data_IF_329921272869
#
_entry.id   IF_329921272869
#
_cell.length_a   1.000
_cell.length_b   1.000
_cell.length_c   1.000
_cell.angle_alpha   90.00
_cell.angle_beta   90.00
_cell.angle_gamma   90.00
#
_symmetry.space_group_name_H-M   'P 1'
#
loop_
_entity.id
_entity.type
_entity.pdbx_description
1 polymer ?
#
# COMPACT_ATOMS: atom_id res chain seq x y z
N UNK A 1 2.13 -18.41 7.52
CA UNK A 1 2.95 -18.21 6.97
C UNK A 1 2.95 -16.87 6.02
N UNK A 2 3.46 -15.95 5.86
CA UNK A 2 2.78 -14.74 5.61
C UNK A 2 3.98 -14.46 4.50
N UNK A 3 3.20 -14.84 3.66
CA UNK A 3 3.91 -14.58 2.07
C UNK A 3 4.45 -12.78 1.61
N UNK A 4 5.72 -12.91 1.30
CA UNK A 4 5.92 -11.68 0.79
C UNK A 4 6.81 -10.94 1.92
N UNK A 5 6.99 -11.37 3.48
CA UNK A 5 7.35 -10.94 4.37
C UNK A 5 8.92 -11.48 5.34
N UNK A 6 9.51 -10.50 5.85
CA UNK A 6 10.66 -11.32 6.35
C UNK A 6 9.99 -12.22 7.27
N UNK A 7 11.27 -13.10 7.41
CA UNK A 7 12.47 -13.63 6.45
C UNK A 7 11.88 -13.74 5.09
N UNK A 8 12.56 -13.92 4.13
CA UNK A 8 12.74 -14.13 2.50
C UNK A 8 13.39 -15.95 2.70
N UNK A 9 12.35 -16.66 2.69
CA UNK A 9 12.69 -18.10 2.97
C UNK A 9 12.63 -18.74 1.81
N UNK A 10 12.30 -19.59 1.17
CA UNK A 10 12.49 -20.41 -0.13
C UNK A 10 11.39 -21.40 0.09
N UNK A 11 10.42 -21.03 -0.84
CA UNK A 11 9.08 -21.45 -0.73
C UNK A 11 8.77 -22.69 -1.16
N UNK A 12 7.36 -23.39 -0.82
CA UNK A 12 7.12 -25.07 -1.34
C UNK A 12 7.75 -25.63 -2.82
N UNK A 13 7.73 -24.37 -3.59
CA UNK A 13 7.76 -24.26 -4.88
C UNK A 13 9.58 -24.12 -5.46
N UNK A 14 9.97 -24.06 -4.77
CA UNK A 14 11.67 -23.74 -4.70
C UNK A 14 12.33 -25.17 -4.73
N UNK A 15 13.15 -25.17 -4.77
CA UNK A 15 14.32 -26.54 -5.12
C UNK A 15 14.90 -26.31 -4.07
N UNK A 16 15.78 -25.42 -3.28
CA UNK A 16 16.25 -25.57 -1.93
C UNK A 16 14.70 -25.24 -1.10
N UNK A 17 14.12 -25.49 -1.16
CA UNK A 17 12.84 -26.04 -0.12
C UNK A 17 13.31 -27.24 0.95
N UNK A 18 13.54 -28.27 -0.28
CA UNK A 18 13.89 -29.80 -0.09
C UNK A 18 14.78 -29.37 1.29
N UNK A 19 15.60 -28.73 1.27
CA UNK A 19 16.97 -28.67 2.32
C UNK A 19 16.66 -27.71 2.88
N UNK A 20 15.42 -26.89 3.26
CA UNK A 20 15.31 -25.94 4.32
C UNK A 20 14.91 -26.32 5.76
N UNK A 21 15.48 -25.90 6.59
CA UNK A 21 15.13 -26.33 7.96
C UNK A 21 14.71 -25.14 8.85
N UNK A 22 13.88 -24.71 9.02
CA UNK A 22 13.72 -23.79 9.72
C UNK A 22 13.98 -23.35 11.39
N UNK A 23 14.44 -22.66 11.30
CA UNK A 23 15.32 -22.89 13.34
C UNK A 23 14.16 -23.45 14.11
N UNK A 24 15.01 -24.25 15.02
CA UNK A 24 13.21 -24.85 15.87
C UNK A 24 12.86 -23.93 16.99
N UNK A 25 13.53 -23.08 17.38
CA UNK A 25 13.00 -22.53 18.25
C UNK A 25 12.55 -20.86 17.98
N UNK A 26 12.16 -20.39 16.80
CA UNK A 26 11.03 -19.44 16.21
C UNK A 26 10.17 -19.80 16.48
N UNK A 27 8.70 -19.61 17.30
CA UNK A 27 7.73 -19.18 16.88
C UNK A 27 6.81 -17.92 16.13
N UNK A 28 6.50 -18.45 15.47
CA UNK A 28 5.80 -17.64 14.01
C UNK A 28 5.05 -16.69 14.85
N UNK A 29 5.53 -15.36 15.18
CA UNK A 29 4.80 -14.12 15.27
C UNK A 29 5.14 -13.67 16.15
N UNK A 30 6.36 -13.65 17.38
CA UNK A 30 6.96 -13.53 18.53
C UNK A 30 8.21 -12.98 18.91
N UNK A 31 8.68 -13.04 17.67
CA UNK A 31 10.57 -13.27 17.77
C UNK A 31 10.73 -11.05 18.22
N UNK A 32 11.62 -10.92 18.80
CA UNK A 32 12.46 -9.57 18.99
C UNK A 32 13.29 -9.82 17.71
N UNK A 33 13.55 -8.70 17.51
CA UNK A 33 14.23 -7.72 16.22
C UNK A 33 15.65 -8.50 16.05
N UNK A 34 15.85 -8.30 17.38
CA UNK A 34 16.95 -9.42 17.70
C UNK A 34 17.73 -10.54 17.37
N UNK A 35 16.35 -11.67 17.56
CA UNK A 35 16.78 -12.70 17.04
C UNK A 35 16.57 -12.86 15.96
N UNK A 36 15.89 -11.93 14.98
CA UNK A 36 16.14 -12.00 13.15
C UNK A 36 17.44 -11.44 12.70
N UNK A 37 17.83 -10.79 13.40
CA UNK A 37 19.68 -10.86 13.05
C UNK A 37 21.01 -11.72 12.54
N UNK A 38 20.20 -13.45 13.11
CA UNK A 38 20.62 -14.33 12.46
C UNK A 38 19.42 -15.49 11.59
N UNK A 39 19.37 -14.61 11.31
CA UNK A 39 17.93 -16.00 10.09
C UNK A 39 18.53 -15.36 8.66
N UNK A 40 19.29 -16.70 8.00
CA UNK A 40 19.47 -16.53 6.95
C UNK A 40 17.92 -15.46 5.39
N UNK A 41 18.05 -14.66 5.59
CA UNK A 41 17.43 -13.71 4.83
C UNK A 41 18.32 -13.18 3.88
N UNK A 42 17.25 -14.21 2.26
CA UNK A 42 18.28 -13.99 0.99
C UNK A 42 17.00 -13.82 0.42
N UNK A 43 17.76 -12.04 0.01
CA UNK A 43 16.32 -11.39 -1.18
C UNK A 43 16.67 -12.23 -2.16
N UNK A 44 16.92 -12.91 -2.45
CA UNK A 44 16.84 -13.96 -4.12
C UNK A 44 16.28 -14.85 -3.50
N UNK A 45 15.22 -15.26 -2.29
CA UNK A 45 14.10 -15.40 -2.47
C UNK A 45 12.19 -14.87 -2.49
N UNK A 46 13.09 -13.62 -2.70
CA UNK A 46 11.56 -12.80 -2.47
C UNK A 46 10.91 -13.08 -3.93
N UNK A 47 11.58 -13.41 -4.83
CA UNK A 47 10.95 -13.10 -6.68
C UNK A 47 9.82 -14.61 -5.90
N UNK A 48 10.75 -15.73 -5.26
CA UNK A 48 10.43 -17.16 -5.41
C UNK A 48 8.71 -16.66 -4.43
N UNK A 49 8.61 -15.95 -3.39
CA UNK A 49 7.72 -16.00 -2.37
C UNK A 49 6.60 -15.22 -3.27
N UNK A 50 7.33 -14.05 -3.98
CA UNK A 50 5.90 -13.41 -4.97
C UNK A 50 5.17 -14.59 -5.47
N UNK A 51 5.74 -15.22 -6.70
CA UNK A 51 5.15 -16.01 -7.41
C UNK A 51 4.42 -17.16 -6.58
N UNK A 52 4.51 -17.50 -6.02
CA UNK A 52 3.86 -18.39 -4.75
C UNK A 52 2.55 -17.74 -4.28
N UNK A 53 3.06 -16.51 -4.00
CA UNK A 53 1.77 -15.92 -3.03
C UNK A 53 0.66 -15.63 -4.92
N UNK A 54 1.23 -15.15 -5.79
CA UNK A 54 0.19 -15.82 -6.75
C UNK A 54 -0.62 -16.82 -7.31
N UNK A 55 0.19 -17.94 -7.04
CA UNK A 55 0.19 -19.38 -7.04
C UNK A 55 -1.41 -19.86 -5.76
N UNK A 56 -1.44 -18.97 -4.73
CA UNK A 56 -2.15 -18.97 -3.53
C UNK A 56 -3.17 -18.40 -3.89
N UNK A 57 -2.99 -17.19 -4.16
CA UNK A 57 -4.57 -16.16 -4.78
C UNK A 57 -5.23 -17.27 -5.92
N UNK A 58 -4.06 -17.82 -7.17
CA UNK A 58 -5.11 -18.17 -8.54
C UNK A 58 -5.71 -19.87 -7.42
N UNK A 59 -5.14 -20.13 -6.46
CA UNK A 59 -5.93 -21.36 -5.95
C UNK A 59 -7.36 -21.51 -5.14
N UNK A 60 -7.25 -19.63 -4.65
CA UNK A 60 -8.40 -19.24 -4.28
C UNK A 60 -9.57 -19.32 -5.12
N UNK A 61 -8.97 -18.20 -6.17
CA UNK A 61 -9.87 -18.05 -7.28
C UNK A 61 -10.66 -19.14 -8.21
N UNK A 62 -9.44 -20.29 -8.59
CA UNK A 62 -9.85 -21.89 -8.91
C UNK A 62 -10.94 -22.53 -7.67
N UNK A 63 -11.05 -22.11 -6.68
CA UNK A 63 -11.93 -22.54 -5.63
C UNK A 63 -13.19 -22.25 -5.92
N UNK A 64 -13.24 -20.80 -6.27
CA UNK A 64 -14.91 -19.58 -6.26
C UNK A 64 -14.98 -20.11 -7.46
N UNK A 65 -14.19 -20.29 -8.66
CA UNK A 65 -14.97 -21.20 -9.67
C UNK A 65 -15.31 -22.41 -10.03
N UNK A 66 -14.44 -23.29 -8.79
CA UNK A 66 -15.69 -24.73 -8.66
C UNK A 66 -16.67 -24.75 -7.71
N UNK A 67 -16.80 -23.96 -7.23
CA UNK A 67 -18.19 -23.60 -6.16
C UNK A 67 -19.01 -22.75 -7.04
N UNK A 68 -18.81 -22.35 -7.95
CA UNK A 68 -20.19 -21.33 -8.84
C UNK A 68 -20.01 -20.10 -8.31
N UNK A 69 -18.99 -19.45 -7.25
CA UNK A 69 -19.07 -18.09 -6.44
C UNK A 69 -18.72 -17.01 -6.98
N UNK A 70 -18.03 -17.26 -8.10
CA UNK A 70 -16.78 -16.23 -8.55
C UNK A 70 -17.75 -15.18 -8.97
N UNK A 71 -18.62 -14.86 -9.52
CA UNK A 71 -19.64 -13.92 -10.09
C UNK A 71 -20.17 -13.31 -8.96
N UNK A 72 -20.53 -14.05 -7.73
CA UNK A 72 -21.08 -13.26 -6.79
C UNK A 72 -20.33 -12.86 -5.45
N UNK A 73 -18.62 -12.72 -6.02
CA UNK A 73 -17.86 -12.58 -5.13
C UNK A 73 -16.86 -11.38 -5.71
N UNK A 74 -16.32 -10.43 -5.70
CA UNK A 74 -15.74 -9.37 -4.95
C UNK A 74 -14.31 -9.87 -4.59
N UNK A 75 -13.20 -9.68 -4.91
CA UNK A 75 -11.93 -10.35 -5.20
C UNK A 75 -11.21 -8.96 -4.73
N UNK A 76 -10.66 -8.37 -3.96
CA UNK A 76 -9.91 -7.25 -3.18
C UNK A 76 -9.18 -7.71 -2.82
N UNK A 77 -7.71 -7.54 -3.44
CA UNK A 77 -6.15 -7.89 -3.13
C UNK A 77 -5.05 -6.28 -2.92
N UNK A 78 -4.82 -6.26 -1.52
CA UNK A 78 -4.01 -4.89 -1.51
C UNK A 78 -2.64 -5.25 -0.86
N UNK A 79 -2.00 -4.07 -1.14
CA UNK A 79 -0.50 -4.38 0.00
C UNK A 79 -0.84 -4.02 1.33
N UNK A 80 -0.49 -3.97 2.51
CA UNK A 80 -0.90 -3.40 3.73
C UNK A 80 0.56 -2.07 3.94
N UNK A 81 1.81 -2.14 3.41
CA UNK A 81 3.05 -1.21 3.07
C UNK A 81 4.10 -2.20 2.03
N UNK A 82 5.02 -0.63 2.14
CA UNK A 82 6.03 -0.73 0.68
C UNK A 82 7.07 -2.29 1.09
N UNK A 83 7.41 -2.55 0.19
CA UNK A 83 8.09 -3.36 -0.38
C UNK A 83 9.56 -3.31 0.70
N UNK A 84 10.04 -4.40 1.96
CA UNK A 84 11.02 -4.29 2.38
C UNK A 84 12.61 -3.58 2.33
N UNK A 85 13.29 -3.10 2.60
CA UNK A 85 14.36 -2.24 2.31
C UNK A 85 15.20 -2.55 1.58
N UNK A 86 15.65 -3.78 1.77
CA UNK A 86 16.96 -4.78 0.95
C UNK A 86 16.97 -5.37 -0.49
N UNK A 87 15.38 -5.02 -0.83
CA UNK A 87 14.49 -5.54 -2.24
C UNK A 87 14.81 -4.32 -3.02
N UNK A 88 15.83 -4.71 -4.37
CA UNK A 88 15.66 -3.50 -5.16
C UNK A 88 14.96 -4.30 -6.50
N UNK A 89 13.68 -3.85 -7.21
CA UNK A 89 13.28 -4.14 -8.66
C UNK A 89 13.15 -3.21 -8.93
N UNK A 90 12.62 -3.62 -10.54
CA UNK A 90 13.08 -3.10 -11.93
C UNK A 90 11.23 -2.87 -12.78
N UNK A 91 11.36 -1.92 -12.84
CA UNK A 91 9.74 -1.39 -13.31
C UNK A 91 10.59 -0.21 -14.86
N UNK A 92 10.23 -1.02 -16.02
CA UNK A 92 10.56 -0.58 -17.08
C UNK A 92 12.43 -0.45 -16.78
N UNK A 93 13.15 1.05 -16.79
CA UNK A 93 14.24 1.28 -16.86
C UNK A 93 14.62 1.77 -15.66
N UNK A 94 13.17 1.83 -14.60
CA UNK A 94 13.61 2.59 -13.30
C UNK A 94 13.47 1.41 -12.19
N UNK A 95 15.12 1.15 -11.63
CA UNK A 95 15.35 1.02 -10.01
C UNK A 95 14.05 1.30 -9.21
N UNK A 96 13.71 0.54 -8.40
CA UNK A 96 12.76 0.66 -6.96
C UNK A 96 13.27 -0.08 -6.30
N UNK A 97 14.08 0.88 -5.23
CA UNK A 97 14.47 0.18 -3.74
C UNK A 97 12.57 0.35 -3.08
N UNK A 98 13.32 -0.63 -2.02
CA UNK A 98 12.24 -1.43 -1.06
C UNK A 98 11.88 0.12 0.14
N UNK A 99 10.56 0.45 0.25
CA UNK A 99 10.28 1.45 1.38
C UNK A 99 9.93 1.53 2.51
N UNK A 100 9.73 0.22 2.76
CA UNK A 100 8.79 -0.25 4.18
C UNK A 100 9.05 0.71 5.27
N UNK A 101 8.38 1.13 5.94
CA UNK A 101 8.84 2.21 7.25
C UNK A 101 9.03 3.68 6.51
N UNK A 102 9.16 3.90 5.22
CA UNK A 102 9.42 4.60 4.89
C UNK A 102 7.49 5.85 4.36
N UNK A 103 7.76 7.25 4.21
CA UNK A 103 6.19 8.06 4.14
C UNK A 103 6.41 8.26 2.16
N UNK A 104 7.85 8.12 2.03
CA UNK A 104 7.74 8.19 0.36
C UNK A 104 6.44 6.96 -0.67
N UNK A 105 6.42 7.38 -1.64
CA UNK A 105 5.71 6.41 -2.58
C UNK A 105 6.18 5.01 -2.34
N UNK A 106 7.38 4.59 -2.35
CA UNK A 106 8.10 2.84 -2.03
C UNK A 106 7.24 2.74 -0.68
N UNK A 107 6.62 3.23 0.39
CA UNK A 107 6.70 2.99 1.67
C UNK A 107 5.00 2.55 1.82
N UNK A 108 4.14 3.77 0.78
CA UNK A 108 2.98 4.28 0.84
C UNK A 108 1.93 3.62 -0.22
N UNK A 109 2.50 3.59 -1.32
CA UNK A 109 1.58 3.20 -2.56
C UNK A 109 1.99 1.95 -2.69
N UNK A 110 0.75 1.80 -2.39
CA UNK A 110 0.67 -0.22 -2.35
C UNK A 110 -0.10 -0.59 -3.79
N UNK A 111 0.54 -1.51 -3.86
CA UNK A 111 -0.72 -2.48 -5.20
C UNK A 111 -2.28 -2.22 -4.70
N UNK A 112 -3.62 -1.95 -5.85
CA UNK A 112 -4.91 -2.15 -5.65
C UNK A 112 -5.61 -2.73 -6.19
N UNK A 113 -6.33 -3.57 -6.21
CA UNK A 113 -6.85 -4.84 -7.76
C UNK A 113 -7.99 -5.24 -7.41
N UNK A 114 -8.83 -4.96 -7.82
CA UNK A 114 -10.06 -5.41 -7.55
C UNK A 114 -10.76 -6.06 -9.06
N UNK A 115 -11.54 -7.26 -9.01
CA UNK A 115 -11.76 -8.20 -9.67
C UNK A 115 -12.78 -8.76 -9.08
N UNK A 116 -13.88 -8.30 -10.36
CA UNK A 116 -15.47 -9.00 -9.91
C UNK A 116 -16.14 -8.97 -11.13
N UNK A 117 -16.02 -10.59 -11.93
CA UNK A 117 -17.02 -10.41 -13.70
C UNK A 117 -17.90 -9.98 -13.40
N UNK A 118 -18.20 -9.39 -14.49
CA UNK A 118 -19.52 -8.60 -14.96
C UNK A 118 -19.50 -7.56 -14.28
N UNK A 119 -19.41 -7.36 -13.47
CA UNK A 119 -19.73 -6.07 -12.70
C UNK A 119 -18.72 -5.25 -12.97
N UNK A 120 -17.19 -5.58 -12.76
CA UNK A 120 -16.48 -4.51 -12.90
C UNK A 120 -15.00 -4.69 -13.98
N UNK A 121 -15.39 -3.81 -15.34
CA UNK A 121 -14.73 -3.88 -16.50
C UNK A 121 -13.59 -4.52 -16.45
N UNK A 122 -13.25 -5.12 -17.29
CA UNK A 122 -11.58 -5.78 -17.34
C UNK A 122 -10.56 -4.80 -17.96
N UNK A 123 -9.63 -4.66 -17.60
CA UNK A 123 -8.27 -4.25 -18.36
C UNK A 123 -8.38 -2.66 -17.78
N UNK A 124 -9.14 -1.86 -16.77
CA UNK A 124 -9.44 -0.61 -16.22
C UNK A 124 -8.14 -0.37 -15.35
N UNK A 125 -7.67 1.10 -15.90
CA UNK A 125 -6.44 1.62 -14.37
C UNK A 125 -7.48 2.62 -14.06
N UNK A 126 -7.58 2.64 -12.54
CA UNK A 126 -8.42 4.18 -12.22
C UNK A 126 -6.98 4.79 -11.54
N UNK A 127 -6.95 5.98 -11.52
CA UNK A 127 -5.82 6.84 -11.14
C UNK A 127 -6.30 7.54 -9.76
N UNK A 128 -7.81 7.52 -9.30
CA UNK A 128 -7.84 8.06 -8.18
C UNK A 128 -7.65 7.92 -7.14
N UNK A 129 -7.33 8.77 -6.39
CA UNK A 129 -6.85 8.34 -4.64
C UNK A 129 -7.81 7.50 -4.02
N UNK A 130 -7.03 6.61 -3.19
CA UNK A 130 -7.44 5.94 -2.63
C UNK A 130 -6.59 5.79 -1.30
N UNK A 131 -7.27 5.82 0.00
CA UNK A 131 -7.10 5.44 1.11
C UNK A 131 -7.54 4.48 1.69
N UNK A 132 -6.93 3.91 3.16
CA UNK A 132 -7.62 2.28 3.90
C UNK A 132 -8.82 2.78 4.53
N UNK A 133 -9.34 4.14 4.75
CA UNK A 133 -10.85 4.10 5.17
C UNK A 133 -11.37 4.28 4.19
N UNK A 134 -11.27 4.30 2.95
CA UNK A 134 -11.98 4.18 2.17
C UNK A 134 -12.69 2.74 2.00
N UNK A 135 -12.32 1.56 1.82
CA UNK A 135 -12.60 0.12 3.04
C UNK A 135 -13.85 -0.03 3.36
N UNK A 136 -14.22 0.23 4.13
CA UNK A 136 -15.81 0.37 4.84
C UNK A 136 -16.79 0.89 3.85
N UNK A 137 -16.46 2.11 3.61
CA UNK A 137 -17.90 3.00 3.33
C UNK A 137 -18.21 2.18 1.59
N UNK A 138 -16.74 1.29 1.17
CA UNK A 138 -16.95 0.73 -0.06
C UNK A 138 -17.83 -0.24 0.10
N UNK A 139 -17.58 -1.61 0.88
CA UNK A 139 -18.53 -2.87 1.64
C UNK A 139 -19.29 -2.32 1.58
N UNK A 140 -19.99 -1.07 2.43
CA UNK A 140 -21.08 -1.12 2.10
C UNK A 140 -22.24 -0.50 1.34
N UNK A 141 -21.46 0.07 0.70
CA UNK A 141 -22.29 0.39 -0.62
C UNK A 141 -22.22 -0.70 -2.00
N UNK A 142 -21.22 -1.58 -1.54
CA UNK A 142 -21.56 -2.70 -2.13
C UNK A 142 -22.49 -3.52 -1.75
N UNK A 143 -23.14 -3.64 -0.42
CA UNK A 143 -23.85 -4.42 0.14
C UNK A 143 -24.82 -3.63 0.49
N UNK A 144 -25.31 -2.82 -0.44
CA UNK A 144 -26.37 -1.48 -0.39
C UNK A 144 -27.12 -1.17 0.90
N UNK A 145 -26.24 -1.52 2.08
CA UNK A 145 -26.21 -1.05 3.52
C UNK A 145 -25.73 0.69 3.58
N UNK A 146 -26.79 1.21 3.98
CA UNK A 146 -26.92 2.52 4.47
C UNK A 146 -25.73 2.76 5.48
N UNK A 147 -24.99 3.47 5.70
CA UNK A 147 -24.07 4.22 7.05
C UNK A 147 -25.18 5.64 7.93
N UNK A 148 -25.04 4.86 8.38
CA UNK A 148 -25.62 6.08 9.54
C UNK A 148 -24.74 6.84 10.82
N UNK A 149 -23.38 6.48 10.70
CA UNK A 149 -22.50 6.90 11.46
C UNK A 149 -21.57 8.15 10.01
N UNK A 150 -20.63 8.52 11.17
CA UNK A 150 -19.64 9.70 10.43
C UNK A 150 -18.43 8.61 9.76
N UNK A 151 -17.77 8.79 9.14
CA UNK A 151 -16.95 8.26 8.21
C UNK A 151 -15.86 9.11 7.53
N UNK A 152 -14.44 8.99 7.57
CA UNK A 152 -13.43 9.44 7.08
C UNK A 152 -13.54 9.20 5.70
N UNK A 153 -13.77 7.60 5.54
CA UNK A 153 -13.62 7.45 4.11
C UNK A 153 -14.72 7.65 2.88
N UNK A 154 -14.14 7.45 2.01
CA UNK A 154 -15.20 7.44 0.72
C UNK A 154 -15.30 6.53 -0.20
N UNK A 155 -16.72 5.81 -0.62
CA UNK A 155 -16.60 5.02 -1.07
C UNK A 155 -16.00 4.76 -2.32
N UNK A 156 -15.18 4.10 -3.26
CA UNK A 156 -14.54 3.83 -4.65
C UNK A 156 -15.24 3.07 -5.51
N UNK A 157 -16.62 2.15 -4.67
CA UNK A 157 -17.10 1.07 -5.39
C UNK A 157 -18.08 2.15 -6.78
N UNK A 158 -18.53 2.74 -6.79
CA UNK A 158 -18.84 3.96 -8.33
C UNK A 158 -18.11 3.89 -9.43
N UNK A 159 -16.29 4.07 -8.89
CA UNK A 159 -15.60 4.15 -9.89
C UNK A 159 -14.98 2.81 -10.51
N UNK A 160 -15.17 1.86 -9.47
CA UNK A 160 -14.25 0.57 -10.37
C UNK A 160 -15.22 -0.11 -10.92
N UNK A 161 -16.67 0.32 -10.79
CA UNK A 161 -17.98 0.08 -12.23
C UNK A 161 -17.81 0.67 -13.25
N UNK A 162 -16.96 1.92 -13.02
CA UNK A 162 -16.87 3.17 -14.08
C UNK A 162 -17.51 3.65 -14.09
N UNK A 163 -18.53 4.26 -12.82
CA UNK A 163 -19.53 5.14 -12.70
C UNK A 163 -18.50 6.52 -12.33
N UNK A 164 -19.11 7.29 -12.46
CA UNK A 164 -18.33 8.90 -12.09
C UNK A 164 -17.77 9.37 -10.37
N UNK A 165 -19.03 8.34 -9.90
CA UNK A 165 -18.58 8.59 -8.06
C UNK A 165 -18.05 9.75 -7.15
N UNK A 166 -17.41 9.82 -6.44
CA UNK A 166 -16.44 10.80 -5.32
C UNK A 166 -15.83 10.92 -5.14
N UNK A 167 -14.91 10.98 -6.14
CA UNK A 167 -12.93 10.59 -5.90
C UNK A 167 -12.80 11.45 -4.35
N UNK A 168 -11.47 11.15 -3.97
CA UNK A 168 -11.10 12.05 -2.72
C UNK A 168 -10.03 13.17 -3.76
N UNK A 169 -9.76 14.09 -3.27
CA UNK A 169 -8.12 15.18 -3.96
C UNK A 169 -7.71 15.21 -3.22
N UNK A 170 -7.48 14.46 -1.97
CA UNK A 170 -6.77 14.59 -0.99
C UNK A 170 -6.52 13.17 -0.27
N UNK A 171 -5.21 12.33 0.45
CA UNK A 171 -4.98 12.23 1.41
C UNK A 171 -4.24 12.53 2.52
N UNK A 172 -4.45 12.42 3.98
CA UNK A 172 -3.95 12.44 4.85
C UNK A 172 -3.35 11.47 5.72
N UNK A 173 -2.06 11.68 5.81
CA UNK A 173 -1.22 10.46 6.49
C UNK A 173 -0.79 10.99 7.83
N UNK A 174 -1.16 9.69 9.16
CA UNK A 174 -0.09 10.47 10.09
C UNK A 174 0.53 8.94 10.10
N UNK A 175 1.66 9.11 10.64
CA UNK A 175 2.66 8.02 10.98
C UNK A 175 3.29 8.35 12.59
N UNK A 176 2.97 7.38 13.23
CA UNK A 176 3.42 7.12 14.22
C UNK A 176 4.28 5.85 14.61
N UNK A 177 5.81 5.65 14.75
CA UNK A 177 6.37 4.40 14.71
C UNK A 177 6.16 3.76 15.65
N UNK A 178 5.84 5.11 17.11
CA UNK A 178 5.59 4.34 18.21
C UNK A 178 6.17 3.10 18.74
N UNK A 179 7.57 3.17 18.84
CA UNK A 179 8.78 2.29 19.28
C UNK A 179 9.58 2.70 19.76
N UNK A 180 9.54 2.05 21.19
CA UNK A 180 10.94 2.24 21.78
C UNK A 180 12.23 2.74 21.28
N UNK A 181 12.33 1.71 20.34
CA UNK A 181 13.48 1.27 19.74
C UNK A 181 14.57 2.13 18.58
N UNK A 182 13.11 2.74 17.37
CA UNK A 182 13.32 3.11 16.56
C UNK A 182 13.16 4.74 16.32
N UNK A 183 12.93 5.57 18.10
CA UNK A 183 12.97 6.84 18.54
C UNK A 183 13.21 7.67 17.06
N UNK A 184 11.84 7.39 16.49
CA UNK A 184 11.53 8.52 14.77
C UNK A 184 10.54 9.56 15.45
N UNK A 185 10.66 10.70 14.79
CA UNK A 185 9.55 11.57 15.08
C UNK A 185 8.36 10.79 14.48
N UNK A 186 6.96 11.51 14.93
CA UNK A 186 6.04 11.26 14.06
C UNK A 186 5.88 12.26 12.68
N UNK A 187 5.52 11.81 11.64
CA UNK A 187 5.61 12.21 10.46
C UNK A 187 4.06 12.14 9.88
N UNK A 188 3.36 13.80 10.04
CA UNK A 188 2.07 13.91 9.16
C UNK A 188 2.15 14.46 7.14
N UNK A 189 1.74 14.18 6.64
CA UNK A 189 1.11 14.97 5.76
C UNK A 189 0.01 15.16 4.42
N UNK A 190 -0.16 15.87 3.83
CA UNK A 190 -1.11 15.58 2.74
C UNK A 190 -0.49 15.52 1.41
N UNK A 191 -1.33 14.69 0.45
CA UNK A 191 -0.97 14.40 -0.44
C UNK A 191 -2.38 14.83 -1.40
N UNK A 192 -2.06 15.24 -2.61
CA UNK A 192 -2.69 15.43 -3.46
C UNK A 192 -1.94 14.33 -5.04
N UNK A 193 -2.70 13.54 -6.01
CA UNK A 193 -2.41 13.31 -7.25
C UNK A 193 -0.49 13.81 -7.51
N UNK A 194 -0.42 14.84 -7.46
CA UNK A 194 0.91 15.50 -7.81
C UNK A 194 1.26 15.64 -6.53
N UNK A 195 0.98 16.63 -5.65
CA UNK A 195 1.78 17.20 -4.71
C UNK A 195 1.83 17.00 -3.16
N UNK A 196 2.67 17.00 -2.85
CA UNK A 196 2.81 16.28 -1.50
C UNK A 196 3.29 17.61 -0.50
N UNK A 197 2.77 17.45 0.82
CA UNK A 197 3.09 18.85 1.81
C UNK A 197 2.84 18.09 3.11
N UNK A 198 4.68 17.52 3.74
CA UNK A 198 4.57 17.40 5.18
C UNK A 198 4.25 18.61 6.25
N UNK A 199 3.71 18.58 7.52
CA UNK A 199 3.40 19.05 8.68
C UNK A 199 4.82 20.19 8.98
N UNK A 200 6.25 19.34 8.71
CA UNK A 200 7.38 20.68 8.72
C UNK A 200 7.79 21.20 7.59
N UNK A 201 6.39 21.29 6.70
CA UNK A 201 6.70 22.35 5.63
C UNK A 201 7.79 21.78 4.30
N UNK A 202 8.19 20.51 4.35
CA UNK A 202 8.67 19.93 3.02
C UNK A 202 7.96 19.73 1.99
N UNK A 203 8.09 20.03 0.85
CA UNK A 203 7.04 19.85 0.02
C UNK A 203 7.74 19.06 -1.44
N UNK A 204 7.21 18.85 -2.00
CA UNK A 204 7.41 17.52 -3.46
C UNK A 204 6.26 17.39 -4.91
N UNK A 205 6.97 17.13 -5.31
CA UNK A 205 5.94 16.84 -6.65
C UNK A 205 6.57 15.20 -7.00
N UNK A 206 5.73 14.52 -6.04
CA UNK A 206 5.64 13.00 -6.27
C UNK A 206 5.07 12.71 -7.63
N UNK A 207 4.48 13.12 -8.58
CA UNK A 207 4.32 12.26 -9.81
C UNK A 207 5.31 12.23 -10.43
N UNK A 208 6.66 13.31 -10.61
CA UNK A 208 7.79 13.68 -11.37
C UNK A 208 8.79 13.09 -10.56
N UNK A 209 8.96 12.90 -9.07
CA UNK A 209 9.44 12.27 -8.01
C UNK A 209 8.87 11.76 -6.77
N UNK A 210 8.54 10.71 -7.26
CA UNK A 210 7.81 9.89 -6.29
C UNK A 210 8.98 9.11 -5.06
N UNK A 211 10.54 9.51 -5.30
CA UNK A 211 11.31 9.06 -4.00
C UNK A 211 11.62 10.66 -3.56
N UNK A 212 10.90 10.96 -3.61
CA UNK A 212 11.57 12.43 -2.82
C UNK A 212 12.29 12.91 -2.34
N UNK A 213 13.01 13.17 -3.81
CA UNK A 213 14.78 13.45 -3.60
C UNK A 213 15.20 14.60 -3.97
N UNK A 214 14.15 15.34 -4.74
CA UNK A 214 13.77 16.69 -5.05
C UNK A 214 12.97 17.59 -4.13
N UNK A 215 13.04 18.11 -2.86
CA UNK A 215 12.22 19.43 -2.54
C UNK A 215 11.83 20.63 -3.04
N UNK A 216 10.68 20.47 -3.09
CA UNK A 216 10.24 22.36 -4.04
C UNK A 216 10.09 23.38 -2.81
N UNK A 217 10.90 24.75 -3.06
CA UNK A 217 10.57 25.50 -2.43
C UNK A 217 9.51 26.09 -2.27
N UNK A 218 8.62 26.17 -1.45
CA UNK A 218 7.01 26.23 -1.41
C UNK A 218 7.01 27.99 -1.97
N UNK A 219 8.31 28.95 -2.05
CA UNK A 219 7.80 30.33 -2.81
C UNK A 219 9.07 30.78 -3.88
N UNK A 220 8.97 28.91 -4.27
CA UNK A 220 9.38 29.61 -5.83
C UNK A 220 8.59 30.78 -6.76
N UNK A 221 7.33 30.37 -7.11
CA UNK A 221 6.54 30.98 -7.65
C UNK A 221 4.86 31.09 -7.04
N UNK A 222 4.42 31.84 -8.16
CA UNK A 222 2.94 32.29 -7.29
C UNK A 222 2.16 30.60 -7.42
N UNK A 223 2.55 29.87 -8.67
CA UNK A 223 1.82 28.18 -8.45
C UNK A 223 1.87 27.60 -6.83
N UNK A 224 3.25 27.55 -6.84
CA UNK A 224 3.78 26.68 -5.56
C UNK A 224 3.59 27.04 -4.33
N UNK A 225 3.27 28.75 -4.11
CA UNK A 225 2.45 29.59 -3.28
C UNK A 225 1.09 28.90 -2.84
N UNK A 226 0.34 28.98 -4.15
CA UNK A 226 -0.63 28.38 -3.89
C UNK A 226 -1.43 27.41 -3.78
N UNK A 227 -0.87 26.20 -3.80
CA UNK A 227 -0.35 24.65 -4.12
C UNK A 227 -0.29 24.39 -2.18
N UNK A 228 0.93 25.47 -1.97
CA UNK A 228 1.40 25.44 -0.42
C UNK A 228 0.16 25.82 0.89
N UNK A 229 -0.25 26.63 0.30
CA UNK A 229 -1.45 27.13 1.30
C UNK A 229 -2.12 26.52 1.51
N UNK A 230 -2.83 25.84 0.17
CA UNK A 230 -3.73 24.82 0.12
C UNK A 230 -4.06 23.76 0.98
N UNK A 231 -2.59 22.86 0.49
CA UNK A 231 -2.47 21.87 1.73
C UNK A 231 -1.87 22.40 2.83
N UNK A 232 -1.50 23.17 3.21
CA UNK A 232 -1.10 23.55 4.48
C UNK A 232 -2.75 23.84 4.89
N UNK A 233 -3.53 24.39 4.63
CA UNK A 233 -4.80 24.87 4.74
C UNK A 233 -5.31 23.29 5.53
N UNK A 234 -5.67 22.20 4.73
CA UNK A 234 -5.92 20.93 4.29
C UNK A 234 -5.49 20.81 5.66
N UNK A 235 -4.02 20.75 6.31
CA UNK A 235 -3.26 19.77 7.33
C UNK A 235 -3.71 20.71 9.03
N UNK A 236 -3.67 22.29 8.78
CA UNK A 236 -4.54 22.74 9.88
C UNK A 236 -6.09 22.58 10.12
N UNK A 237 -6.75 21.74 9.66
CA UNK A 237 -8.14 21.61 9.80
C UNK A 237 -8.54 20.37 10.26
N UNK A 238 -7.66 19.21 9.70
CA UNK A 238 -7.66 18.27 10.76
C UNK A 238 -7.28 18.35 11.62
N UNK A 239 -6.12 19.19 12.24
CA UNK A 239 -5.87 18.91 13.35
C UNK A 239 -6.53 19.65 14.79
N UNK A 240 -8.11 20.01 14.58
CA UNK A 240 -9.13 20.59 14.85
C UNK A 240 -10.23 19.68 15.09
#
# INVERSE_FOLDING_TARGET
MTLTHDPKEPTPDSEEYKFFEPPSNKTLGGGTFDELENWDDDPKFYKDMVEYHDKVIGKIISKLDELQLREDTIIIYAGDNGTTRGIISKLGNREIVGGKGLTSDTGTHVPLICNWPETIPSNTKINDLIDASDFLPTMLDISEIKNEGYMDGRSFYPQIIGAKGNPRDWIYFYFDPNSPRLNRPVVEFVREKKWKLYSDNRMFNVLDDPDEKNEIPYNQDKKTIEIFNKLKKILETIKK
#
